data_IF_882456921832
#
_entry.id   IF_882456921832
#
_cell.length_a   1.000
_cell.length_b   1.000
_cell.length_c   1.000
_cell.angle_alpha   90.00
_cell.angle_beta   90.00
_cell.angle_gamma   90.00
#
_symmetry.space_group_name_H-M   'P 1'
#
loop_
_entity.id
_entity.type
_entity.pdbx_description
1 polymer ?
#
# COMPACT_ATOMS: atom_id res chain seq x y z
N UNK A 1 -14.25 -7.14 58.56
CA UNK A 1 -14.99 -8.17 58.36
C UNK A 1 -15.33 -8.17 56.81
N UNK A 2 -15.42 -8.79 56.43
CA UNK A 2 -16.09 -9.18 54.92
C UNK A 2 -17.66 -9.73 54.24
N UNK A 3 -17.99 -8.77 53.87
CA UNK A 3 -19.49 -8.64 53.53
C UNK A 3 -19.70 -8.56 51.91
N UNK A 4 -19.45 -9.92 51.26
CA UNK A 4 -20.33 -10.84 50.42
C UNK A 4 -21.24 -10.18 49.71
N UNK A 5 -21.76 -9.62 49.05
CA UNK A 5 -22.72 -9.23 48.47
C UNK A 5 -23.02 -10.54 47.57
N UNK A 6 -24.06 -11.39 47.84
CA UNK A 6 -24.99 -12.27 47.11
C UNK A 6 -25.41 -12.28 45.66
N UNK A 7 -24.93 -12.72 44.69
CA UNK A 7 -25.64 -12.75 43.75
C UNK A 7 -26.82 -13.17 42.88
N UNK A 8 -27.86 -12.66 42.39
CA UNK A 8 -28.92 -13.04 41.55
C UNK A 8 -29.27 -12.41 39.90
N UNK A 9 -28.67 -13.67 39.18
CA UNK A 9 -29.45 -13.44 37.95
C UNK A 9 -30.36 -13.57 37.17
N UNK A 10 -31.66 -13.13 37.39
CA UNK A 10 -32.48 -13.50 36.28
C UNK A 10 -33.28 -12.31 34.97
N UNK A 11 -32.46 -12.93 33.98
CA UNK A 11 -33.37 -12.92 32.78
C UNK A 11 -33.57 -11.35 32.22
N UNK A 12 -33.75 -10.91 31.55
CA UNK A 12 -34.51 -9.96 30.45
C UNK A 12 -34.58 -10.18 29.49
N UNK A 13 -35.24 -10.63 28.50
CA UNK A 13 -36.27 -11.00 27.75
C UNK A 13 -36.13 -10.06 27.23
N UNK A 14 -36.29 -9.27 26.08
CA UNK A 14 -36.74 -8.46 24.83
C UNK A 14 -36.52 -6.93 25.45
N UNK A 15 -35.57 -6.65 24.98
CA UNK A 15 -34.92 -5.25 24.74
C UNK A 15 -33.62 -5.27 23.87
N UNK A 16 -34.28 -5.01 22.32
CA UNK A 16 -33.14 -4.69 21.37
C UNK A 16 -32.50 -3.86 21.97
N UNK A 17 -31.81 -3.30 22.64
CA UNK A 17 -30.56 -1.80 22.72
C UNK A 17 -29.78 -2.55 21.75
N UNK A 18 -29.68 -1.94 20.81
CA UNK A 18 -28.51 -1.96 19.18
C UNK A 18 -27.93 -1.68 20.01
N UNK A 19 -27.14 -2.34 21.28
CA UNK A 19 -25.23 -2.21 21.44
C UNK A 19 -24.53 -2.40 19.66
N UNK A 20 -24.77 -1.05 19.28
CA UNK A 20 -24.03 -0.92 18.28
C UNK A 20 -22.38 -0.57 19.18
N UNK A 21 -22.38 -1.76 19.55
CA UNK A 21 -20.72 -1.91 19.60
C UNK A 21 -20.45 -2.52 18.18
N UNK A 22 -19.71 -1.33 17.88
CA UNK A 22 -19.00 -0.85 16.42
C UNK A 22 -17.76 -1.28 17.54
N UNK A 23 -17.02 -2.23 17.41
CA UNK A 23 -15.84 -2.99 18.13
C UNK A 23 -15.35 -2.05 16.72
N UNK A 24 -14.47 -1.21 16.70
CA UNK A 24 -13.53 -0.27 15.92
C UNK A 24 -12.45 -1.51 15.04
N UNK A 25 -12.83 -2.52 14.52
CA UNK A 25 -12.17 -3.36 13.72
C UNK A 25 -11.53 -2.34 12.82
N UNK A 26 -10.66 -1.35 13.30
CA UNK A 26 -9.55 -0.64 12.29
C UNK A 26 -9.45 -1.36 11.27
N UNK A 27 -9.77 -0.85 10.10
CA UNK A 27 -9.41 -1.70 8.90
C UNK A 27 -7.47 -2.08 9.31
N UNK A 28 -8.13 -3.63 8.84
CA UNK A 28 -6.70 -4.11 8.85
C UNK A 28 -5.64 -3.11 7.57
N UNK A 29 -4.33 -3.17 8.29
CA UNK A 29 -3.40 -2.76 7.63
C UNK A 29 -2.86 -3.18 6.63
N UNK A 30 -3.50 -2.93 5.81
CA UNK A 30 -3.30 -3.96 4.37
C UNK A 30 -2.32 -3.28 4.19
N UNK A 31 -0.97 -3.09 4.77
CA UNK A 31 0.13 -2.76 3.99
C UNK A 31 0.53 -3.40 3.00
N UNK A 32 0.13 -2.77 1.88
CA UNK A 32 -0.04 -3.10 0.47
C UNK A 32 0.15 -4.67 0.24
N UNK A 33 -0.37 -5.21 -0.02
CA UNK A 33 -0.69 -6.65 -0.80
C UNK A 33 0.68 -5.88 -2.02
N UNK A 34 1.61 -6.21 -1.74
CA UNK A 34 2.73 -6.52 -3.19
C UNK A 34 2.44 -7.48 -4.01
N UNK A 35 1.07 -6.10 -4.85
CA UNK A 35 0.99 -7.12 -5.84
C UNK A 35 1.68 -7.64 -6.74
N UNK A 36 2.34 -8.59 -7.00
CA UNK A 36 3.89 -9.08 -7.29
C UNK A 36 3.48 -8.74 -9.06
N UNK A 37 4.02 -7.31 -9.47
CA UNK A 37 3.90 -7.10 -10.89
C UNK A 37 4.69 -7.78 -11.53
N UNK A 38 4.05 -8.27 -12.77
CA UNK A 38 5.26 -9.47 -13.62
C UNK A 38 6.10 -8.44 -14.61
N UNK A 39 5.37 -7.13 -14.95
CA UNK A 39 6.01 -6.96 -15.75
C UNK A 39 6.90 -4.97 -15.39
N UNK A 40 7.83 -4.85 -16.01
CA UNK A 40 8.51 -3.50 -15.56
C UNK A 40 7.86 -2.28 -15.43
N UNK A 41 6.63 -2.10 -16.55
CA UNK A 41 5.99 -0.45 -16.43
C UNK A 41 5.03 -0.72 -15.40
N UNK A 42 4.16 -1.80 -14.93
CA UNK A 42 3.18 -1.90 -13.92
C UNK A 42 3.92 -1.93 -12.38
N UNK A 43 5.59 -2.57 -12.50
CA UNK A 43 6.04 -2.61 -11.05
C UNK A 43 6.25 -0.77 -11.18
N UNK A 44 6.84 -0.52 -12.13
CA UNK A 44 6.95 1.07 -12.11
C UNK A 44 5.54 2.16 -11.94
N UNK A 45 4.61 1.61 -12.54
CA UNK A 45 3.78 2.38 -12.39
C UNK A 45 2.72 2.20 -11.18
N UNK A 46 3.01 1.04 -10.15
CA UNK A 46 2.75 0.39 -8.74
C UNK A 46 3.57 1.54 -7.67
N UNK A 47 4.86 1.43 -8.09
CA UNK A 47 5.92 2.51 -7.16
C UNK A 47 5.56 3.60 -7.06
N UNK A 48 5.32 4.55 -8.04
CA UNK A 48 4.97 5.37 -8.25
C UNK A 48 3.29 5.75 -7.55
N UNK A 49 2.71 5.25 -7.47
CA UNK A 49 1.60 5.63 -6.96
C UNK A 49 1.11 5.59 -5.44
N UNK A 50 2.33 4.23 -5.08
CA UNK A 50 2.21 4.22 -3.72
C UNK A 50 3.32 5.61 -3.34
N UNK A 51 3.78 5.69 -3.63
CA UNK A 51 5.01 7.10 -3.35
C UNK A 51 4.08 8.32 -3.30
N UNK A 52 2.88 8.63 -4.22
CA UNK A 52 2.02 9.58 -4.63
C UNK A 52 1.03 9.56 -3.60
N UNK A 53 1.24 8.59 -2.59
CA UNK A 53 -0.33 7.87 -1.32
C UNK A 53 -1.45 7.21 -1.96
N UNK A 54 -1.27 7.16 -3.08
CA UNK A 54 -2.31 6.68 -4.02
C UNK A 54 -2.60 4.94 -3.70
N UNK A 55 -1.61 4.11 -3.20
CA UNK A 55 -1.16 2.83 -3.41
C UNK A 55 -2.29 2.07 -2.21
N UNK A 56 -3.17 2.74 -1.42
CA UNK A 56 -4.33 2.20 -0.41
C UNK A 56 -5.62 2.28 -1.47
N UNK A 57 -5.67 2.86 -2.49
CA UNK A 57 -6.78 2.90 -3.80
C UNK A 57 -6.59 2.20 -4.44
N UNK A 58 -5.31 1.73 -5.01
CA UNK A 58 -4.73 0.59 -5.94
C UNK A 58 -5.51 -1.03 -6.54
N UNK A 59 -5.40 -1.00 -7.32
CA UNK A 59 -5.55 -2.57 -7.44
C UNK A 59 -5.34 -2.90 -8.04
N UNK A 60 -5.08 -4.17 -8.72
CA UNK A 60 -4.42 -4.71 -10.48
C UNK A 60 -5.13 -4.18 -11.20
N UNK A 61 -6.28 -4.13 -11.37
CA UNK A 61 -7.12 -3.40 -12.68
C UNK A 61 -6.76 -2.14 -12.90
N UNK A 62 -6.39 -1.17 -11.49
CA UNK A 62 -6.60 0.42 -11.22
C UNK A 62 -4.82 0.30 -12.35
N UNK A 63 -4.23 -0.10 -11.41
CA UNK A 63 -2.68 -0.21 -12.34
C UNK A 63 -2.50 -0.71 -13.83
N UNK A 64 -2.95 -1.15 -14.11
CA UNK A 64 -2.98 -1.86 -15.50
C UNK A 64 -4.13 -0.88 -16.90
N UNK A 65 -5.16 -0.24 -15.99
CA UNK A 65 -5.79 1.06 -16.70
C UNK A 65 -4.62 2.01 -16.90
N UNK A 66 -4.08 2.72 -15.75
CA UNK A 66 -3.46 3.69 -15.57
C UNK A 66 -2.44 3.42 -16.53
N UNK A 67 -1.26 2.40 -16.84
CA UNK A 67 -0.76 1.97 -17.64
C UNK A 67 -0.72 1.88 -19.41
N UNK A 68 -2.40 1.31 -19.31
CA UNK A 68 -2.84 1.80 -20.80
C UNK A 68 -3.47 3.54 -20.94
N UNK A 69 -3.82 4.12 -20.18
CA UNK A 69 -3.60 5.26 -20.37
C UNK A 69 -2.53 6.47 -20.53
N UNK A 70 -1.79 5.86 -20.01
CA UNK A 70 0.02 6.64 -20.42
C UNK A 70 0.06 5.98 -21.84
N UNK A 71 -0.08 5.02 -21.76
CA UNK A 71 0.34 4.23 -24.20
C UNK A 71 -0.58 5.33 -24.23
N UNK A 72 -1.54 5.18 -24.10
CA UNK A 72 -2.55 5.86 -25.19
C UNK A 72 -2.08 7.75 -25.12
N UNK A 73 -1.77 8.27 -24.12
CA UNK A 73 -1.52 9.23 -24.00
C UNK A 73 -0.41 9.79 -24.83
N UNK A 74 0.59 8.73 -24.63
CA UNK A 74 2.18 9.32 -24.67
C UNK A 74 1.99 8.51 -26.16
N UNK A 75 1.18 7.64 -26.57
CA UNK A 75 1.49 7.00 -28.15
C UNK A 75 2.21 6.22 -27.82
N UNK A 76 2.65 5.29 -26.80
CA UNK A 76 3.68 4.55 -26.45
C UNK A 76 3.15 3.05 -26.82
N UNK A 77 4.33 2.05 -27.40
CA UNK A 77 3.13 0.46 -27.15
C UNK A 77 3.93 0.50 -26.27
N UNK A 78 3.25 -0.97 -25.61
CA UNK A 78 3.24 -1.86 -24.38
C UNK A 78 4.64 -2.05 -24.15
N UNK A 79 5.52 -2.52 -25.30
CA UNK A 79 7.24 -2.95 -25.29
C UNK A 79 8.06 -1.57 -24.95
N UNK A 80 7.43 -0.45 -25.76
CA UNK A 80 8.07 0.94 -25.75
C UNK A 80 8.17 1.29 -23.98
N UNK A 81 7.00 1.33 -23.45
CA UNK A 81 6.49 1.74 -22.36
C UNK A 81 7.14 0.43 -21.16
N UNK A 82 7.46 -0.73 -21.43
CA UNK A 82 8.21 -1.78 -20.68
C UNK A 82 10.11 -1.30 -20.45
N UNK A 83 10.18 -1.16 -21.89
CA UNK A 83 11.41 -1.01 -21.94
C UNK A 83 11.94 0.66 -21.04
N UNK A 84 11.14 1.58 -21.20
CA UNK A 84 11.37 3.14 -20.74
C UNK A 84 11.38 3.12 -19.17
N UNK A 85 10.36 1.80 -18.53
CA UNK A 85 9.89 1.81 -17.38
C UNK A 85 11.35 1.49 -16.61
N UNK A 86 11.76 0.00 -17.29
CA UNK A 86 13.06 -0.52 -16.70
C UNK A 86 13.83 -0.07 -16.85
N UNK A 87 14.67 0.74 -17.69
CA UNK A 87 15.88 2.21 -17.66
C UNK A 87 15.51 2.98 -16.88
N UNK A 88 14.26 3.73 -16.82
CA UNK A 88 14.20 4.41 -15.04
C UNK A 88 14.55 3.78 -14.04
N UNK A 89 13.99 2.40 -14.10
CA UNK A 89 14.07 1.94 -12.33
C UNK A 89 15.36 0.98 -12.64
N UNK A 90 16.78 0.69 -13.69
CA UNK A 90 18.24 1.06 -13.22
C UNK A 90 18.64 2.18 -12.73
N UNK A 91 18.05 3.27 -13.65
CA UNK A 91 19.16 4.87 -13.46
C UNK A 91 18.57 5.08 -12.05
N UNK A 92 17.49 4.66 -11.17
CA UNK A 92 16.53 5.15 -10.35
C UNK A 92 17.51 4.50 -8.78
N UNK A 93 17.85 2.98 -9.52
CA UNK A 93 18.49 2.30 -8.39
C UNK A 93 20.33 2.42 -8.37
N UNK A 94 21.15 2.89 -9.03
CA UNK A 94 22.73 3.22 -9.62
C UNK A 94 22.48 4.97 -8.90
N UNK A 95 21.38 5.62 -9.20
CA UNK A 95 21.45 6.71 -8.05
C UNK A 95 21.72 6.50 -6.74
N UNK A 96 20.80 5.62 -6.18
CA UNK A 96 20.40 5.40 -4.56
C UNK A 96 22.00 4.60 -3.75
N UNK A 97 22.67 3.88 -5.23
CA UNK A 97 23.91 3.56 -4.83
C UNK A 97 24.69 4.60 -4.53
N UNK A 98 25.19 5.46 -5.48
CA UNK A 98 25.91 6.52 -5.15
C UNK A 98 25.75 7.30 -4.37
N UNK A 99 24.27 7.85 -4.05
CA UNK A 99 24.19 8.27 -2.96
C UNK A 99 24.42 7.57 -1.32
N UNK A 100 24.36 6.48 -1.55
CA UNK A 100 24.94 6.08 -0.10
C UNK A 100 26.54 6.22 0.01
N UNK A 101 27.21 5.51 -0.99
CA UNK A 101 28.66 6.25 -0.78
C UNK A 101 28.75 7.48 -0.64
N UNK A 102 28.43 8.71 -1.14
CA UNK A 102 28.75 10.02 -1.14
C UNK A 102 28.57 10.03 0.72
N UNK A 103 27.66 9.44 1.26
CA UNK A 103 27.15 9.53 2.53
C UNK A 103 28.28 8.69 3.48
N UNK A 104 28.85 7.96 3.32
CA UNK A 104 29.90 6.97 3.62
C UNK A 104 31.30 7.96 3.90
N UNK A 105 31.46 8.68 2.86
CA UNK A 105 32.68 9.50 3.05
C UNK A 105 33.03 10.77 3.67
N UNK A 106 31.78 11.33 4.03
CA UNK A 106 31.15 12.54 5.00
C UNK A 106 32.06 11.78 6.86
N UNK A 107 31.51 10.83 6.91
CA UNK A 107 31.61 10.05 8.59
C UNK A 107 33.47 9.45 8.74
N UNK A 108 34.36 9.61 7.60
CA UNK A 108 36.16 9.52 7.90
C UNK A 108 36.52 10.65 7.79
N UNK A 109 36.13 11.74 8.28
CA UNK A 109 37.07 13.00 8.11
C UNK A 109 36.84 13.81 9.60
#
# INVERSE_FOLDING_TARGET
>A
MRMRTVGGSVLFNNIPTRVIQSSTSSPQNDNGKCTEFVGSAESLVGKVLLEQGLGKYCDADFVHCTQLEMQEALEMTQEEMDLAAHELMLQERFNRTLNTQASKKKRNK
#
